data_IF_854112271539
#
_entry.id   IF_854112271539
#
_cell.length_a   1.000
_cell.length_b   1.000
_cell.length_c   1.000
_cell.angle_alpha   90.00
_cell.angle_beta   90.00
_cell.angle_gamma   90.00
#
_symmetry.space_group_name_H-M   'P 1'
#
loop_
_entity.id
_entity.type
_entity.pdbx_description
1 polymer ?
#
# COMPACT_ATOMS: atom_id res chain seq x y z
N UNK A 1 -8.03 1.25 9.28
CA UNK A 1 -8.39 1.86 10.60
C UNK A 1 -7.75 2.23 11.99
N UNK A 2 -6.93 1.16 12.77
CA UNK A 2 -6.60 1.16 13.90
C UNK A 2 -4.95 1.70 13.75
N UNK A 3 -4.12 2.60 12.34
CA UNK A 3 -3.14 3.00 12.84
C UNK A 3 -3.05 3.98 13.58
N UNK A 4 -4.70 4.85 12.49
CA UNK A 4 -4.87 6.15 12.83
C UNK A 4 -5.45 6.19 14.37
N UNK A 5 -6.44 5.84 14.84
CA UNK A 5 -6.62 5.58 16.82
C UNK A 5 -5.38 5.45 17.13
N UNK A 6 -4.10 4.81 16.92
CA UNK A 6 -3.19 4.75 17.73
C UNK A 6 -2.06 5.91 18.01
N UNK A 7 -2.09 6.11 16.53
CA UNK A 7 -1.74 7.80 16.30
C UNK A 7 -1.91 8.34 16.98
N UNK A 8 -3.39 8.70 17.35
CA UNK A 8 -4.05 9.45 17.82
C UNK A 8 -3.68 9.60 19.58
N UNK A 9 -3.77 8.23 19.89
CA UNK A 9 -3.66 8.11 21.64
C UNK A 9 -1.84 7.86 22.03
N UNK A 10 -1.21 8.48 20.93
CA UNK A 10 0.38 8.67 21.02
C UNK A 10 1.11 9.93 21.27
N UNK A 11 1.63 10.06 22.62
CA UNK A 11 1.91 11.35 22.92
C UNK A 11 3.76 11.73 21.88
N UNK A 12 3.27 12.77 21.37
CA UNK A 12 4.76 13.04 20.54
C UNK A 12 5.32 14.00 21.34
N UNK A 13 6.82 13.67 20.78
CA UNK A 13 8.00 14.88 21.25
C UNK A 13 8.16 15.83 20.33
N UNK A 14 7.36 16.29 19.19
CA UNK A 14 7.61 16.97 18.19
C UNK A 14 6.51 17.07 17.17
N UNK A 15 7.12 17.28 16.09
CA UNK A 15 6.34 17.09 14.87
C UNK A 15 6.86 15.35 14.46
N UNK A 16 5.87 14.72 14.36
CA UNK A 16 6.54 13.15 14.03
C UNK A 16 5.30 12.63 12.68
N UNK A 17 6.54 12.14 11.68
CA UNK A 17 5.64 11.39 10.42
C UNK A 17 5.90 10.22 11.03
N UNK A 18 4.61 9.46 10.45
CA UNK A 18 4.16 7.66 10.17
C UNK A 18 4.10 7.54 8.66
N UNK A 19 4.85 6.54 8.24
CA UNK A 19 4.47 6.12 6.79
C UNK A 19 3.59 5.03 7.10
N UNK A 20 2.24 4.81 6.84
CA UNK A 20 1.53 3.63 7.05
C UNK A 20 1.00 3.27 5.56
N UNK A 21 2.12 2.47 5.56
CA UNK A 21 2.32 1.31 4.52
C UNK A 21 2.63 -0.07 4.85
N UNK A 22 2.51 -1.00 3.68
CA UNK A 22 2.96 -2.29 3.73
C UNK A 22 4.91 -2.86 4.09
N UNK A 23 5.09 -1.61 2.94
CA UNK A 23 6.96 -1.57 2.69
C UNK A 23 7.08 -2.87 1.49
N UNK A 24 6.11 -3.40 0.96
CA UNK A 24 6.15 -4.26 -0.33
C UNK A 24 5.98 -3.27 -1.82
N UNK A 25 6.45 -3.40 -2.24
CA UNK A 25 6.62 -3.06 -3.92
C UNK A 25 5.87 -3.80 -4.60
N UNK A 26 5.18 -3.48 -4.91
CA UNK A 26 3.88 -4.04 -6.08
C UNK A 26 3.62 -3.11 -7.68
N UNK A 27 3.55 -3.81 -8.82
CA UNK A 27 3.80 -3.10 -10.03
C UNK A 27 2.94 -2.77 -10.19
N UNK A 28 1.79 -2.20 -11.23
CA UNK A 28 0.92 -2.06 -12.03
C UNK A 28 0.10 -3.58 -12.23
N UNK A 29 1.10 -4.47 -13.55
CA UNK A 29 0.85 -5.43 -13.66
C UNK A 29 0.39 -6.38 -12.71
N UNK A 30 1.18 -6.44 -11.77
CA UNK A 30 0.95 -6.65 -10.55
C UNK A 30 -0.65 -7.34 -10.07
N UNK A 31 -0.81 -6.03 -9.68
CA UNK A 31 -2.49 -5.93 -9.53
C UNK A 31 -2.87 -6.25 -10.32
N UNK A 32 -3.04 -5.87 -11.82
CA UNK A 32 -4.06 -6.49 -13.10
C UNK A 32 -4.11 -7.77 -12.92
N UNK A 33 -2.70 -8.65 -12.55
CA UNK A 33 -2.78 -10.25 -12.02
C UNK A 33 -3.73 -10.68 -11.13
N UNK A 34 -3.66 -9.66 -9.48
CA UNK A 34 -4.41 -10.16 -8.76
C UNK A 34 -6.30 -9.65 -8.58
N UNK A 35 -6.52 -8.79 -9.47
CA UNK A 35 -7.50 -8.56 -9.62
C UNK A 35 -8.02 -9.67 -10.65
N UNK A 36 -7.72 -9.94 -11.80
CA UNK A 36 -7.92 -11.20 -12.67
C UNK A 36 -8.03 -12.42 -12.47
N UNK A 37 -7.18 -12.46 -10.42
CA UNK A 37 -7.32 -14.17 -10.36
C UNK A 37 -9.14 -13.89 -8.99
N UNK A 38 -9.13 -12.49 -8.51
CA UNK A 38 -10.50 -12.17 -7.92
C UNK A 38 -11.81 -12.15 -8.70
N UNK A 39 -12.15 -11.54 -9.94
CA UNK A 39 -13.25 -11.06 -10.77
C UNK A 39 -13.13 -12.51 -11.78
N UNK A 40 -12.11 -13.56 -11.51
CA UNK A 40 -12.37 -14.85 -12.61
C UNK A 40 -12.53 -14.24 -14.30
N UNK A 41 -11.97 -12.93 -14.16
CA UNK A 41 -12.15 -12.40 -15.54
C UNK A 41 -10.92 -12.02 -15.96
N UNK A 42 -10.80 -12.20 -17.60
CA UNK A 42 -9.73 -11.67 -18.46
C UNK A 42 -9.27 -10.13 -18.48
N UNK A 43 -8.10 -9.50 -17.55
CA UNK A 43 -8.57 -8.18 -18.23
C UNK A 43 -7.21 -7.71 -19.19
N UNK A 44 -7.79 -7.40 -20.26
CA UNK A 44 -6.80 -6.67 -21.74
C UNK A 44 -6.41 -5.40 -20.62
N UNK A 45 -5.22 -5.26 -21.12
CA UNK A 45 -3.79 -4.25 -20.72
C UNK A 45 -3.29 -3.34 -22.21
N UNK A 46 -4.12 -2.71 -21.82
CA UNK A 46 -3.39 -1.65 -23.34
C UNK A 46 -2.60 -0.19 -22.88
N UNK A 47 -1.20 -0.65 -23.35
CA UNK A 47 -0.32 0.61 -22.98
C UNK A 47 -0.18 1.77 -23.98
N UNK A 48 -0.39 3.13 -23.51
CA UNK A 48 -0.13 4.46 -24.16
C UNK A 48 1.02 4.54 -24.10
N UNK A 49 1.49 4.86 -25.38
CA UNK A 49 2.86 5.15 -25.27
C UNK A 49 3.12 6.43 -25.84
N UNK A 50 1.97 7.41 -25.67
CA UNK A 50 2.01 9.08 -25.88
C UNK A 50 2.08 9.59 -24.62
N UNK A 51 2.26 8.74 -23.29
CA UNK A 51 2.84 9.19 -22.18
C UNK A 51 4.49 8.71 -21.82
N UNK A 52 5.02 9.82 -21.93
CA UNK A 52 6.62 9.90 -21.23
C UNK A 52 6.31 10.21 -20.01
N UNK A 53 6.42 8.72 -19.16
CA UNK A 53 6.33 8.85 -17.52
C UNK A 53 7.71 8.64 -17.60
N UNK A 54 8.27 8.92 -16.65
CA UNK A 54 10.01 8.69 -15.81
C UNK A 54 9.08 7.34 -14.92
N UNK A 55 9.87 5.88 -14.73
CA UNK A 55 9.77 5.27 -13.95
C UNK A 55 9.34 5.53 -12.40
N UNK A 56 8.47 5.99 -11.80
CA UNK A 56 8.01 6.31 -10.60
C UNK A 56 8.04 5.16 -9.25
N UNK A 57 9.25 5.28 -8.93
CA UNK A 57 9.38 4.08 -7.89
C UNK A 57 9.41 4.83 -6.32
N UNK A 58 8.08 4.38 -5.89
CA UNK A 58 8.29 4.80 -4.59
C UNK A 58 8.06 3.57 -3.80
N UNK A 59 9.01 3.56 -2.91
CA UNK A 59 9.28 2.89 -1.88
C UNK A 59 9.12 3.54 -0.08
N UNK A 60 8.48 3.29 0.93
CA UNK A 60 8.09 3.33 2.18
C UNK A 60 8.01 1.84 2.92
N UNK A 61 8.86 2.04 4.61
CA UNK A 61 8.67 0.97 5.17
C UNK A 61 7.84 1.56 6.57
N UNK A 62 7.07 1.05 7.23
CA UNK A 62 6.59 1.09 8.06
C UNK A 62 7.15 1.25 9.49
N UNK A 63 8.71 1.37 9.40
CA UNK A 63 9.29 0.80 10.62
C UNK A 63 8.98 1.77 11.85
N UNK A 64 8.97 3.26 12.03
CA UNK A 64 8.42 4.29 12.88
C UNK A 64 7.11 4.01 13.24
N UNK A 65 6.41 3.31 12.71
CA UNK A 65 4.74 2.93 13.05
C UNK A 65 4.74 1.60 13.34
N UNK A 66 5.55 0.52 13.24
CA UNK A 66 5.63 -0.05 14.43
C UNK A 66 6.54 -0.33 15.77
N UNK A 67 7.64 0.57 15.59
CA UNK A 67 8.40 0.51 16.89
C UNK A 67 7.37 1.86 17.70
N UNK A 68 7.12 2.74 17.42
CA UNK A 68 6.52 3.91 18.44
C UNK A 68 4.82 3.21 18.34
N UNK A 69 4.11 3.34 17.29
CA UNK A 69 2.49 3.16 17.62
C UNK A 69 2.41 1.44 18.16
N UNK A 70 3.26 0.47 17.99
CA UNK A 70 3.09 -0.63 17.60
C UNK A 70 1.91 -1.21 16.51
N UNK A 71 1.88 -0.64 15.61
CA UNK A 71 1.16 -1.02 14.61
C UNK A 71 2.12 -1.47 13.39
N UNK A 72 1.13 -2.54 12.78
CA UNK A 72 1.52 -3.38 11.93
C UNK A 72 0.84 -3.68 10.49
N UNK A 73 0.98 -3.34 8.89
CA UNK A 73 0.10 -3.92 8.23
C UNK A 73 -0.09 -5.71 8.24
N UNK A 74 -1.73 -5.78 8.32
CA UNK A 74 -2.20 -7.08 8.66
C UNK A 74 -2.76 -7.60 7.29
N UNK A 75 -3.34 -6.95 6.41
CA UNK A 75 -3.82 -7.11 5.31
C UNK A 75 -3.16 -6.88 4.70
N UNK A 76 -2.89 -8.32 3.32
CA UNK A 76 -2.24 -7.85 2.10
C UNK A 76 -2.85 -7.43 1.43
N UNK A 77 -2.01 -6.79 0.11
CA UNK A 77 -2.86 -6.04 -1.30
C UNK A 77 -3.72 -7.36 -1.59
N UNK A 78 -3.56 -8.40 -1.94
CA UNK A 78 -4.61 -9.51 -2.43
C UNK A 78 -6.10 -9.78 -2.01
N UNK A 79 -5.70 -9.80 -0.52
CA UNK A 79 -7.47 -9.34 0.64
C UNK A 79 -7.84 -8.31 0.70
N UNK A 80 -7.06 -7.20 0.77
CA UNK A 80 -7.97 -5.98 0.94
C UNK A 80 -8.97 -5.68 -0.54
N UNK A 81 -8.11 -6.33 -1.71
CA UNK A 81 -8.85 -6.24 -3.14
C UNK A 81 -9.62 -7.52 -3.55
N UNK A 82 -9.95 -8.27 -2.51
CA UNK A 82 -10.74 -9.02 -2.34
C UNK A 82 -12.40 -8.70 -1.90
N UNK A 83 -12.34 -7.74 -1.65
CA UNK A 83 -13.82 -6.79 -1.00
C UNK A 83 -13.74 -5.97 -1.80
N UNK A 84 -13.47 -5.76 -3.07
CA UNK A 84 -13.53 -4.37 -4.18
C UNK A 84 -14.77 -5.47 -5.12
#
# INVERSE_FOLDING_TARGET
>A
MQAILKAIDYNPTGIEYFDICTGTLTSLNDIVKILALHTKKEIQVAYDTSVQNDPYLLQKKYLSAKEKLGWKPEITLSQGLKTV
#
